data_IF_660543572303
#
_entry.id   IF_660543572303
#
_cell.length_a   1.000
_cell.length_b   1.000
_cell.length_c   1.000
_cell.angle_alpha   90.00
_cell.angle_beta   90.00
_cell.angle_gamma   90.00
#
_symmetry.space_group_name_H-M   'P 1'
#
loop_
_entity.id
_entity.type
_entity.pdbx_description
1 polymer ?
#
# COMPACT_ATOMS: atom_id res chain seq x y z
N UNK A 1 32.90 -50.24 -14.42
CA UNK A 1 32.42 -49.23 -14.01
C UNK A 1 31.09 -49.17 -14.48
N UNK A 2 29.82 -49.01 -13.71
CA UNK A 2 28.64 -48.99 -14.40
C UNK A 2 28.66 -47.37 -13.39
N UNK A 3 28.34 -46.51 -14.21
CA UNK A 3 27.56 -45.28 -13.48
C UNK A 3 26.00 -45.56 -13.57
N UNK A 4 25.58 -45.18 -11.83
CA UNK A 4 24.33 -45.37 -11.61
C UNK A 4 23.91 -43.66 -12.04
N UNK A 5 22.80 -43.65 -12.66
CA UNK A 5 22.10 -42.39 -13.25
C UNK A 5 21.92 -41.29 -11.83
N UNK A 6 22.15 -40.21 -11.29
CA UNK A 6 21.71 -39.74 -10.47
C UNK A 6 20.87 -39.13 -10.77
N UNK A 7 19.63 -39.73 -10.11
CA UNK A 7 18.23 -39.11 -9.70
C UNK A 7 17.90 -37.70 -9.21
N UNK A 8 18.16 -36.62 -9.39
CA UNK A 8 17.94 -35.08 -8.62
C UNK A 8 16.99 -35.33 -8.09
N UNK A 9 16.78 -34.47 -7.09
CA UNK A 9 15.90 -34.26 -5.69
C UNK A 9 14.25 -33.93 -6.59
N UNK A 10 13.68 -35.15 -5.94
CA UNK A 10 12.03 -34.74 -6.72
C UNK A 10 11.30 -33.05 -6.89
N UNK A 11 10.88 -32.70 -7.93
CA UNK A 11 10.68 -30.93 -7.93
C UNK A 11 9.38 -31.28 -7.21
N UNK A 12 9.06 -29.93 -6.50
CA UNK A 12 7.92 -29.84 -5.84
C UNK A 12 6.54 -29.57 -6.70
N UNK A 13 5.13 -30.20 -6.14
CA UNK A 13 4.41 -29.57 -7.11
C UNK A 13 3.89 -28.57 -7.14
N UNK A 14 3.66 -27.84 -8.14
CA UNK A 14 3.25 -26.52 -8.89
C UNK A 14 2.32 -25.72 -7.60
N UNK A 15 1.08 -26.67 -6.55
CA UNK A 15 0.39 -26.09 -5.71
C UNK A 15 1.70 -25.85 -4.53
N UNK A 16 2.44 -26.64 -4.34
CA UNK A 16 3.33 -25.93 -3.21
C UNK A 16 4.21 -24.59 -3.21
N UNK A 17 4.38 -24.51 -4.67
CA UNK A 17 5.32 -23.51 -5.24
C UNK A 17 4.65 -22.42 -4.52
N UNK A 18 3.14 -22.04 -5.87
CA UNK A 18 2.02 -21.07 -5.29
C UNK A 18 2.01 -20.92 -4.00
N UNK A 19 2.01 -21.80 -3.33
CA UNK A 19 1.81 -21.50 -1.93
C UNK A 19 2.79 -20.65 -0.94
N UNK A 20 4.53 -21.42 -1.47
CA UNK A 20 5.36 -20.69 -1.10
C UNK A 20 5.55 -19.68 -1.28
N UNK A 21 5.99 -19.09 -2.88
CA UNK A 21 5.38 -17.83 -3.11
C UNK A 21 4.36 -16.54 -2.78
N UNK A 22 3.23 -17.15 -2.36
CA UNK A 22 2.02 -16.41 -1.61
C UNK A 22 2.49 -15.95 0.06
N UNK A 23 2.87 -16.99 0.67
CA UNK A 23 3.11 -17.41 1.85
C UNK A 23 4.57 -15.76 2.07
N UNK A 24 6.11 -16.20 1.12
CA UNK A 24 6.71 -14.76 0.56
C UNK A 24 5.94 -13.79 0.33
N UNK A 25 5.01 -13.51 -0.36
CA UNK A 25 4.67 -12.39 -0.90
C UNK A 25 3.97 -11.65 0.54
N UNK A 26 2.78 -12.16 1.18
CA UNK A 26 2.68 -11.73 2.67
C UNK A 26 3.78 -11.46 3.13
N UNK A 27 4.71 -12.07 3.55
CA UNK A 27 5.67 -11.79 4.40
C UNK A 27 6.48 -10.47 4.08
N UNK A 28 6.34 -10.47 2.81
CA UNK A 28 7.41 -8.95 2.29
C UNK A 28 6.27 -8.12 2.74
N UNK A 29 4.57 -7.81 2.23
CA UNK A 29 3.97 -6.40 1.94
C UNK A 29 3.91 -6.48 4.05
N UNK A 30 3.59 -7.86 4.37
CA UNK A 30 3.68 -7.07 5.95
C UNK A 30 4.97 -6.14 6.30
N UNK A 31 6.23 -6.92 6.13
CA UNK A 31 7.34 -5.90 6.48
C UNK A 31 7.42 -4.63 6.35
N UNK A 32 7.14 -4.09 4.64
CA UNK A 32 6.99 -2.97 3.63
C UNK A 32 5.60 -2.36 4.89
N UNK A 33 4.65 -2.69 5.09
CA UNK A 33 2.99 -2.11 6.31
C UNK A 33 3.90 -2.30 7.60
N UNK A 34 5.08 -2.89 8.30
CA UNK A 34 4.85 -2.74 9.89
C UNK A 34 6.37 -1.20 9.74
N UNK A 35 6.80 -1.42 8.85
CA UNK A 35 7.97 -0.78 8.47
C UNK A 35 7.33 0.88 8.19
N UNK A 36 6.41 1.19 7.39
CA UNK A 36 5.61 2.23 7.19
C UNK A 36 4.65 2.62 7.96
N UNK A 37 4.11 2.37 9.36
CA UNK A 37 3.57 2.31 10.12
C UNK A 37 4.69 2.71 11.36
N UNK A 38 5.71 2.03 11.20
CA UNK A 38 6.98 2.17 12.07
C UNK A 38 7.35 3.99 12.10
N UNK A 39 7.78 3.88 10.77
CA UNK A 39 8.35 5.15 10.24
C UNK A 39 7.12 6.42 10.66
N UNK A 40 5.68 5.93 10.25
CA UNK A 40 4.57 7.31 10.52
C UNK A 40 4.66 7.21 11.78
N UNK A 41 4.76 6.44 13.02
CA UNK A 41 4.58 6.80 14.32
C UNK A 41 5.78 7.21 14.78
N UNK A 42 6.96 7.64 14.64
CA UNK A 42 7.86 8.31 14.38
C UNK A 42 7.65 9.96 14.11
N UNK A 43 7.39 9.87 12.68
CA UNK A 43 6.66 11.05 12.33
C UNK A 43 5.44 11.75 12.32
N UNK A 44 4.42 10.93 12.81
CA UNK A 44 2.83 11.41 13.93
C UNK A 44 2.75 11.89 14.58
N UNK A 45 4.31 11.46 15.85
CA UNK A 45 4.56 11.61 16.80
C UNK A 45 3.98 11.06 18.33
N UNK A 46 3.51 9.86 17.63
CA UNK A 46 2.65 8.48 18.17
C UNK A 46 4.12 7.56 18.71
N UNK A 47 5.18 7.63 18.13
CA UNK A 47 6.26 7.03 19.20
C UNK A 47 7.31 8.19 19.93
N UNK A 48 7.05 9.68 19.57
CA UNK A 48 8.14 10.34 19.88
C UNK A 48 8.25 10.95 21.32
N UNK A 49 9.34 10.47 21.79
CA UNK A 49 9.83 10.50 23.38
C UNK A 49 10.23 12.07 23.27
N UNK A 50 9.76 12.83 22.42
CA UNK A 50 10.05 14.46 22.76
C UNK A 50 9.26 15.65 21.90
N UNK A 51 9.44 16.76 22.45
CA UNK A 51 7.99 18.04 21.85
C UNK A 51 8.92 19.03 21.26
N UNK A 52 9.83 18.33 20.17
CA UNK A 52 10.64 19.26 19.42
C UNK A 52 10.72 18.16 18.10
N UNK A 53 10.28 18.31 17.20
CA UNK A 53 10.56 17.77 15.72
C UNK A 53 10.05 18.66 14.80
N UNK A 54 9.53 19.79 14.84
CA UNK A 54 8.92 20.44 13.48
C UNK A 54 9.50 21.49 13.30
N UNK A 55 10.79 20.95 12.45
CA UNK A 55 11.50 21.52 11.21
C UNK A 55 11.48 21.18 9.97
N UNK A 56 10.69 22.00 8.88
CA UNK A 56 10.45 22.30 7.63
C UNK A 56 11.51 21.88 6.81
N UNK A 57 11.73 21.05 6.50
CA UNK A 57 12.62 20.21 5.52
C UNK A 57 11.88 19.00 4.62
N UNK A 58 12.19 18.79 3.38
CA UNK A 58 11.22 17.59 2.53
C UNK A 58 12.48 16.78 2.76
N UNK A 59 12.30 16.15 3.78
CA UNK A 59 12.98 14.63 4.22
C UNK A 59 12.13 13.56 3.40
N UNK A 60 13.17 12.74 2.92
CA UNK A 60 12.70 11.36 2.02
C UNK A 60 11.43 10.34 2.63
N UNK A 61 10.90 10.73 4.10
CA UNK A 61 9.92 10.29 4.95
C UNK A 61 8.81 11.04 4.29
N UNK A 62 8.75 12.32 3.89
CA UNK A 62 7.61 13.21 3.50
C UNK A 62 7.30 12.30 2.13
N UNK A 63 7.88 11.81 1.42
CA UNK A 63 7.67 12.07 0.39
C UNK A 63 7.35 10.58 0.37
N UNK A 64 7.09 9.65 1.13
CA UNK A 64 6.16 8.22 1.55
C UNK A 64 4.77 8.07 1.72
N UNK A 65 4.69 9.16 2.40
CA UNK A 65 2.95 9.64 3.12
C UNK A 65 2.19 10.43 2.07
N UNK A 66 2.60 10.95 0.75
CA UNK A 66 2.26 12.57 -0.52
C UNK A 66 0.91 11.53 -1.04
N UNK A 67 1.12 10.25 -0.94
CA UNK A 67 0.27 9.31 -1.56
C UNK A 67 1.15 8.97 -3.32
N UNK A 68 2.46 9.39 -3.26
CA UNK A 68 3.24 8.49 -4.34
C UNK A 68 3.51 7.11 -4.32
N UNK A 69 3.32 6.76 -2.78
CA UNK A 69 3.31 4.84 -2.41
C UNK A 69 1.97 4.23 -2.40
N UNK A 70 1.87 3.66 -2.76
CA UNK A 70 0.57 3.13 -2.82
C UNK A 70 0.47 1.37 -2.55
N UNK A 71 -0.23 1.03 -2.21
CA UNK A 71 -1.05 -0.51 -2.61
C UNK A 71 -1.77 -0.72 -3.45
N UNK A 72 -1.69 -2.07 -4.32
CA UNK A 72 -2.94 -2.61 -4.89
C UNK A 72 -3.35 -3.51 -4.61
N UNK A 73 -4.48 -3.68 -4.25
CA UNK A 73 -5.56 -4.91 -4.05
C UNK A 73 -5.55 -5.66 -5.27
N UNK A 74 -6.06 -6.80 -4.67
CA UNK A 74 -6.63 -8.14 -5.52
C UNK A 74 -8.00 -7.61 -6.45
N UNK A 75 -8.53 -6.84 -6.14
CA UNK A 75 -9.40 -6.11 -7.52
C UNK A 75 -8.90 -4.99 -8.23
N UNK A 76 -7.63 -4.50 -8.19
CA UNK A 76 -6.85 -3.91 -8.91
C UNK A 76 -7.16 -2.19 -8.45
N UNK A 77 -7.59 -1.85 -7.29
CA UNK A 77 -7.86 -0.80 -6.52
C UNK A 77 -5.95 -0.07 -5.99
N UNK A 78 -5.67 0.94 -6.50
CA UNK A 78 -4.65 1.64 -5.70
C UNK A 78 -5.20 2.60 -5.17
N UNK A 79 -4.42 2.61 -4.02
CA UNK A 79 -4.86 3.31 -2.44
C UNK A 79 -3.63 3.85 -2.16
N UNK A 80 -3.62 4.90 -2.49
CA UNK A 80 -2.68 5.44 -1.79
C UNK A 80 -2.04 5.78 -0.20
N UNK A 81 -1.35 5.96 0.18
CA UNK A 81 -0.80 5.84 1.53
C UNK A 81 -0.53 7.23 2.33
N UNK A 82 -1.50 7.87 2.96
CA UNK A 82 -0.98 8.84 3.89
C UNK A 82 -0.54 8.09 5.53
N UNK A 83 -1.22 7.13 5.97
CA UNK A 83 -0.67 7.01 6.99
C UNK A 83 -0.80 5.30 6.74
N UNK A 84 -0.28 4.54 7.63
CA UNK A 84 -0.90 3.06 8.17
C UNK A 84 -1.05 2.65 9.45
N UNK A 85 -1.76 1.54 9.81
CA UNK A 85 -1.55 1.70 11.51
C UNK A 85 -2.31 0.15 11.26
N UNK A 86 -1.65 -0.85 12.11
CA UNK A 86 -1.54 -2.54 12.83
C UNK A 86 -2.94 -2.21 13.47
N UNK A 87 -4.00 -3.03 12.85
CA UNK A 87 -5.00 -3.09 13.32
C UNK A 87 -5.28 -4.56 14.41
N UNK A 88 -5.08 -5.49 13.65
CA UNK A 88 -5.20 -7.08 14.02
C UNK A 88 -3.75 -7.35 14.44
N UNK A 89 -3.49 -7.86 15.62
CA UNK A 89 -2.24 -8.22 16.12
C UNK A 89 -2.72 -9.16 17.01
N UNK A 90 -2.47 -10.87 17.32
CA UNK A 90 -2.14 -11.28 18.17
C UNK A 90 -1.02 -11.43 19.01
N UNK A 91 -0.46 -10.99 19.79
CA UNK A 91 0.40 -11.19 20.68
C UNK A 91 0.92 -13.09 21.42
N UNK A 92 1.97 -13.25 21.40
CA UNK A 92 2.19 -14.37 22.34
C UNK A 92 2.15 -14.17 23.66
N UNK A 93 1.34 -14.82 24.50
CA UNK A 93 1.08 -14.54 25.92
C UNK A 93 2.46 -13.88 26.62
N UNK A 94 3.85 -14.48 26.53
CA UNK A 94 4.74 -14.86 27.27
C UNK A 94 6.15 -13.13 26.65
N UNK A 95 5.34 -12.61 26.22
CA UNK A 95 5.88 -11.02 26.25
C UNK A 95 5.56 -10.21 27.76
N UNK A 96 6.77 -9.78 28.77
CA UNK A 96 7.09 -9.42 29.92
C UNK A 96 6.86 -7.74 29.60
N UNK A 97 6.79 -7.38 28.76
CA UNK A 97 6.68 -5.99 28.79
C UNK A 97 5.95 -4.96 27.66
N UNK A 98 5.45 -3.92 27.93
CA UNK A 98 5.17 -2.42 26.97
C UNK A 98 5.41 -2.56 25.74
N UNK A 99 6.86 -2.74 25.60
CA UNK A 99 7.24 -2.43 23.86
C UNK A 99 7.01 -3.62 23.41
N UNK A 100 8.32 -5.14 24.09
CA UNK A 100 7.75 -6.28 24.01
C UNK A 100 6.30 -7.04 22.91
N UNK A 101 4.88 -6.18 23.59
CA UNK A 101 3.97 -6.19 22.80
C UNK A 101 3.87 -5.33 22.26
N UNK A 102 4.19 -4.24 21.98
CA UNK A 102 4.10 -3.21 20.45
C UNK A 102 5.04 -4.71 19.64
N UNK A 103 6.23 -4.63 19.71
CA UNK A 103 6.75 -5.48 18.56
C UNK A 103 6.38 -6.25 17.88
N UNK A 104 5.79 -6.84 19.31
CA UNK A 104 5.76 -8.70 18.99
C UNK A 104 3.61 -8.28 18.09
N UNK A 105 3.47 -7.08 18.14
CA UNK A 105 1.91 -7.12 17.63
C UNK A 105 2.44 -6.41 16.74
N UNK A 106 3.82 -5.28 16.04
CA UNK A 106 4.07 -5.10 14.87
C UNK A 106 4.67 -6.43 13.98
N UNK A 107 4.83 -7.30 14.47
CA UNK A 107 5.59 -8.85 13.69
C UNK A 107 4.56 -9.39 13.56
N UNK A 108 3.50 -9.65 14.14
CA UNK A 108 2.40 -10.49 13.96
C UNK A 108 0.92 -9.57 12.99
N UNK A 109 1.19 -8.69 12.75
CA UNK A 109 -0.06 -7.99 12.18
C UNK A 109 -0.02 -8.66 10.57
N UNK A 110 -1.45 -8.99 10.13
CA UNK A 110 -2.49 -9.54 8.50
C UNK A 110 -3.13 -8.49 9.06
N UNK A 111 -3.51 -7.48 9.33
CA UNK A 111 -4.63 -6.64 8.93
C UNK A 111 -3.82 -5.07 9.16
N UNK A 112 -3.72 -4.18 7.77
CA UNK A 112 -3.56 -3.02 8.29
C UNK A 112 -5.01 -2.04 8.24
N UNK A 113 -4.28 -0.36 8.64
CA UNK A 113 -5.84 0.14 8.35
C UNK A 113 -4.91 1.08 7.64
N UNK A 114 -5.00 1.87 6.06
CA UNK A 114 -4.32 2.78 5.32
C UNK A 114 -5.24 3.88 5.11
N UNK A 115 -4.70 4.89 5.84
CA UNK A 115 -5.40 6.39 5.01
C UNK A 115 -4.69 6.97 3.89
N UNK A 116 -5.74 7.32 3.55
CA UNK A 116 -5.42 8.19 1.96
C UNK A 116 -4.71 9.49 1.67
N UNK A 117 -4.35 10.35 1.49
CA UNK A 117 -4.29 12.21 1.33
C UNK A 117 -5.70 12.08 1.19
N UNK A 118 -6.60 11.71 0.52
CA UNK A 118 -7.92 12.19 0.34
C UNK A 118 -9.09 12.14 2.04
N UNK A 119 -8.00 11.50 3.02
CA UNK A 119 -8.89 11.20 4.16
C UNK A 119 -9.91 10.13 4.39
N UNK A 120 -9.97 9.12 3.38
CA UNK A 120 -10.57 8.02 3.22
C UNK A 120 -9.22 6.95 4.10
N UNK A 121 -10.32 5.56 4.67
CA UNK A 121 -9.86 4.92 5.55
C UNK A 121 -10.44 3.47 5.04
N UNK A 122 -9.09 2.91 4.12
CA UNK A 122 -9.73 1.21 4.64
C UNK A 122 -8.85 0.15 5.17
N UNK A 123 -9.53 -0.74 5.39
CA UNK A 123 -8.79 -1.54 6.37
C UNK A 123 -8.93 -3.16 5.87
N UNK A 124 -7.86 -3.53 5.46
CA UNK A 124 -6.89 -4.53 4.40
C UNK A 124 -6.40 -5.41 4.94
N UNK A 125 -7.18 -6.81 4.74
CA UNK A 125 -6.03 -7.85 5.02
C UNK A 125 -4.47 -7.73 4.28
N UNK A 126 -3.42 -8.51 4.54
CA UNK A 126 -2.27 -8.43 3.91
C UNK A 126 -2.54 -9.32 2.96
N UNK A 127 -3.21 -10.17 2.74
CA UNK A 127 -3.51 -11.34 1.55
C UNK A 127 -4.00 -10.25 0.69
N UNK A 128 -5.07 -9.47 1.00
CA UNK A 128 -5.58 -8.41 -0.41
C UNK A 128 -4.74 -7.85 -1.01
N UNK A 129 -3.56 -7.32 -0.91
CA UNK A 129 -2.74 -6.95 -1.49
C UNK A 129 -1.51 -7.51 -2.32
N UNK A 130 -1.93 -7.26 -3.84
CA UNK A 130 -1.12 -8.26 -4.59
C UNK A 130 0.07 -7.20 -5.30
N UNK A 131 0.13 -5.73 -4.51
CA UNK A 131 1.33 -5.41 -5.29
C UNK A 131 1.31 -3.84 -4.66
N UNK A 132 2.95 -3.90 -4.45
CA UNK A 132 2.76 -2.27 -4.24
C UNK A 132 3.86 -1.25 -4.89
N UNK A 133 2.95 0.04 -5.46
CA UNK A 133 3.49 0.91 -6.40
C UNK A 133 4.16 2.31 -5.91
N UNK A 134 5.22 2.87 -6.37
CA UNK A 134 5.91 3.85 -6.25
C UNK A 134 5.60 4.53 -6.96
N UNK A 135 5.35 5.89 -7.35
CA UNK A 135 5.73 7.23 -8.46
C UNK A 135 6.49 7.59 -8.39
N UNK A 136 6.85 8.05 -9.61
CA UNK A 136 8.05 9.14 -9.26
C UNK A 136 7.35 10.44 -9.05
N UNK A 137 8.01 11.42 -8.80
CA UNK A 137 7.60 13.00 -8.92
C UNK A 137 7.33 13.30 -9.76
N UNK A 138 8.55 12.89 -10.88
CA UNK A 138 8.44 13.42 -12.43
C UNK A 138 6.82 12.81 -12.97
N UNK A 139 6.38 11.89 -12.50
CA UNK A 139 5.49 10.62 -13.18
C UNK A 139 4.07 11.45 -12.71
N UNK A 140 4.15 11.92 -11.35
CA UNK A 140 3.14 12.58 -10.93
C UNK A 140 2.40 13.99 -11.46
N UNK A 141 3.75 14.59 -11.52
CA UNK A 141 3.57 15.98 -12.34
C UNK A 141 3.38 16.06 -13.78
N UNK A 142 3.73 15.03 -14.38
CA UNK A 142 2.89 14.98 -15.64
C UNK A 142 1.76 14.22 -15.87
N UNK A 143 1.42 13.85 -14.87
CA UNK A 143 -0.08 12.72 -14.60
C UNK A 143 -1.09 13.79 -14.31
N UNK A 144 -0.58 15.07 -13.58
CA UNK A 144 -1.28 16.13 -12.82
C UNK A 144 -1.53 17.38 -13.96
N UNK A 145 -0.02 17.42 -14.82
CA UNK A 145 -0.47 18.28 -16.35
C UNK A 145 -1.33 17.86 -16.94
N UNK A 146 -1.35 16.28 -17.32
CA UNK A 146 -1.96 15.74 -18.48
C UNK A 146 -3.85 15.80 -17.95
N UNK A 147 -4.04 15.59 -16.59
CA UNK A 147 -5.25 15.59 -16.21
C UNK A 147 -6.02 17.22 -15.87
N UNK A 148 -5.06 17.88 -16.02
CA UNK A 148 -5.24 19.85 -16.13
C UNK A 148 -5.34 19.97 -17.59
N UNK A 149 -4.90 19.97 -18.65
CA UNK A 149 -4.96 19.49 -20.01
C UNK A 149 -6.06 19.17 -20.44
N UNK A 150 -6.64 17.67 -19.57
CA UNK A 150 -8.15 17.11 -20.18
C UNK A 150 -9.06 17.84 -19.51
N UNK A 151 -9.40 18.46 -18.36
CA UNK A 151 -10.25 19.44 -17.88
C UNK A 151 -10.43 20.65 -18.33
N UNK A 152 -9.54 21.23 -19.06
CA UNK A 152 -9.02 22.46 -19.90
C UNK A 152 -9.88 22.06 -21.36
N UNK A 153 -9.82 21.60 -21.80
CA UNK A 153 -10.62 20.73 -22.90
C UNK A 153 -11.98 20.25 -23.44
N UNK A 154 -12.59 20.65 -22.03
CA UNK A 154 -14.25 20.08 -22.25
C UNK A 154 -15.06 21.25 -21.59
N UNK A 155 -15.51 21.98 -22.57
CA UNK A 155 -16.09 23.07 -22.72
C UNK A 155 -17.33 22.61 -22.13
N UNK A 156 -17.76 22.73 -20.61
CA UNK A 156 -18.80 22.25 -19.94
C UNK A 156 -17.94 22.45 -18.69
N UNK A 157 -19.24 23.31 -18.00
CA UNK A 157 -19.37 24.09 -16.96
C UNK A 157 -19.26 23.16 -15.67
N UNK A 158 -18.54 22.19 -15.28
CA UNK A 158 -18.62 21.44 -14.29
C UNK A 158 -17.45 21.51 -13.37
N UNK A 159 -17.75 21.50 -11.90
CA UNK A 159 -16.63 21.94 -10.95
C UNK A 159 -15.12 21.41 -10.89
N UNK A 160 -14.66 22.23 -10.34
CA UNK A 160 -12.69 21.87 -10.45
C UNK A 160 -12.96 20.58 -9.35
N UNK A 161 -12.93 19.41 -9.91
CA UNK A 161 -13.05 18.38 -8.81
C UNK A 161 -11.69 17.72 -9.07
N UNK A 162 -10.89 17.47 -7.50
CA UNK A 162 -10.31 17.24 -7.28
C UNK A 162 -9.13 15.94 -7.76
N UNK A 163 -7.86 15.55 -8.10
CA UNK A 163 -7.36 14.53 -8.96
C UNK A 163 -7.87 13.07 -8.43
N UNK A 164 -8.12 12.84 -7.68
CA UNK A 164 -8.47 11.59 -7.37
C UNK A 164 -9.73 10.89 -7.38
N UNK A 165 -10.83 12.18 -7.45
CA UNK A 165 -12.27 11.69 -7.82
C UNK A 165 -12.22 12.10 -9.38
N UNK A 166 -11.62 12.86 -10.10
CA UNK A 166 -11.85 12.88 -11.45
C UNK A 166 -11.15 11.67 -12.39
N UNK A 167 -9.82 11.24 -12.07
CA UNK A 167 -9.52 9.50 -12.04
C UNK A 167 -10.56 8.84 -11.99
N UNK A 168 -11.60 8.42 -11.01
CA UNK A 168 -12.36 7.61 -10.61
C UNK A 168 -13.71 7.44 -11.36
N UNK A 169 -14.13 8.91 -11.47
CA UNK A 169 -15.12 9.28 -12.47
C UNK A 169 -14.99 9.61 -13.64
N UNK A 170 -13.84 9.34 -14.60
CA UNK A 170 -13.13 9.11 -16.00
C UNK A 170 -13.36 7.13 -16.35
N UNK A 171 -12.71 6.63 -15.30
CA UNK A 171 -13.28 5.01 -15.30
C UNK A 171 -14.77 4.61 -15.08
N UNK A 172 -15.66 5.30 -14.09
CA UNK A 172 -16.91 5.07 -14.08
C UNK A 172 -17.33 5.39 -15.58
N UNK A 173 -17.47 6.81 -15.68
CA UNK A 173 -18.13 7.12 -16.95
C UNK A 173 -18.00 6.32 -18.50
N UNK A 174 -16.52 5.32 -18.34
CA UNK A 174 -15.98 5.08 -19.32
C UNK A 174 -16.72 3.80 -19.57
N UNK A 175 -17.22 3.08 -18.48
CA UNK A 175 -17.56 2.47 -18.54
C UNK A 175 -18.96 2.10 -18.69
N UNK A 176 -20.04 3.32 -18.56
CA UNK A 176 -21.16 3.63 -18.92
C UNK A 176 -21.17 3.92 -20.48
N UNK A 177 -20.22 4.47 -20.93
CA UNK A 177 -20.67 4.98 -22.48
C UNK A 177 -20.12 3.90 -23.49
N UNK A 178 -19.38 2.24 -22.65
CA UNK A 178 -19.28 1.13 -23.01
C UNK A 178 -20.13 -0.12 -23.35
N UNK A 179 -20.97 0.32 -21.90
CA UNK A 179 -23.14 0.11 -22.55
C UNK A 179 -23.94 0.58 -23.32
N UNK A 180 -23.50 0.55 -24.48
CA UNK A 180 -24.72 1.12 -25.31
C UNK A 180 -25.78 0.07 -25.33
N UNK A 181 -27.03 0.12 -23.86
CA UNK A 181 -28.29 -0.68 -23.89
C UNK A 181 -28.51 -1.33 -23.18
N UNK A 182 -29.15 -0.74 -22.25
CA UNK A 182 -30.43 -1.11 -21.52
C UNK A 182 -31.44 -0.39 -21.50
#
# INVERSE_FOLDING_TARGET
>A
MSETPHVGPPHPPASQLAQRREMFWQNVVREILSSLAATAATFSGRLSATAKGAATTPSPEHELFDGRTAVITRLGQRIPIADVYPVFACSVPTASGASDRMLSADVQCSIFQIRTPSGEVYTIPVHEIVAVHALSEALVKRLEAAAMAHALGQDGVDEVQPFGFAAFTSLAQSEREQQPGA
#
